data_IF_967525666255
#
_entry.id   IF_967525666255
#
_cell.length_a   1.000
_cell.length_b   1.000
_cell.length_c   1.000
_cell.angle_alpha   90.00
_cell.angle_beta   90.00
_cell.angle_gamma   90.00
#
_symmetry.space_group_name_H-M   'P 1'
#
loop_
_entity.id
_entity.type
_entity.pdbx_description
1 polymer ?
#
# COMPACT_ATOMS: atom_id res chain seq x y z
N UNK A 1 -5.62 -13.26 27.28
CA UNK A 1 -5.40 -12.43 28.44
C UNK A 1 -6.78 -11.47 28.28
N UNK A 2 -7.56 -10.94 27.40
CA UNK A 2 -8.56 -10.09 27.32
C UNK A 2 -9.59 -10.82 27.54
N UNK A 3 -9.93 -11.90 27.41
CA UNK A 3 -11.00 -13.16 26.96
C UNK A 3 -12.30 -12.72 28.52
N UNK A 4 -11.73 -12.08 29.80
CA UNK A 4 -12.67 -11.81 30.76
C UNK A 4 -12.74 -10.67 30.70
N UNK A 5 -12.59 -9.54 29.70
CA UNK A 5 -13.34 -8.22 29.91
C UNK A 5 -14.11 -7.99 29.06
N UNK A 6 -14.81 -7.29 29.04
CA UNK A 6 -15.90 -6.42 28.29
C UNK A 6 -15.30 -5.26 27.51
N UNK A 7 -16.00 -5.23 26.62
CA UNK A 7 -15.61 -3.67 25.72
C UNK A 7 -16.63 -3.01 25.42
N UNK A 8 -17.49 -1.54 25.67
CA UNK A 8 -18.41 -1.42 25.45
C UNK A 8 -18.45 -0.22 23.97
N UNK A 9 -17.19 -0.23 23.73
CA UNK A 9 -16.95 0.54 22.72
C UNK A 9 -16.16 0.30 21.74
N UNK A 10 -16.23 0.02 20.47
CA UNK A 10 -15.09 -0.95 19.68
C UNK A 10 -14.80 0.02 18.50
N UNK A 11 -14.02 0.02 18.06
CA UNK A 11 -13.49 0.93 16.67
C UNK A 11 -12.64 -0.44 16.23
N UNK A 12 -12.20 -0.59 14.70
CA UNK A 12 -11.79 -1.62 14.06
C UNK A 12 -11.36 -0.70 12.62
N UNK A 13 -10.50 -0.57 12.47
CA UNK A 13 -9.44 0.43 11.26
C UNK A 13 -9.47 -0.45 10.66
N UNK A 14 -9.34 -0.70 8.69
CA UNK A 14 -8.99 -1.11 8.08
C UNK A 14 -10.19 -2.53 7.99
N UNK A 15 -10.97 -2.54 8.54
CA UNK A 15 -12.18 -3.49 9.03
C UNK A 15 -12.32 -3.98 7.38
N UNK A 16 -12.29 -3.30 6.51
CA UNK A 16 -12.49 -3.78 4.71
C UNK A 16 -11.38 -5.00 4.68
N UNK A 17 -10.00 -4.97 4.99
CA UNK A 17 -9.30 -5.83 5.17
C UNK A 17 -8.87 -7.21 5.98
N UNK A 18 -10.51 -7.63 7.03
CA UNK A 18 -10.44 -8.68 7.57
C UNK A 18 -11.82 -9.32 7.43
N UNK A 19 -11.75 -10.81 7.55
CA UNK A 19 -12.82 -11.26 6.88
C UNK A 19 -13.96 -10.95 8.24
N UNK A 20 -15.00 -11.06 7.90
CA UNK A 20 -16.20 -11.10 8.63
C UNK A 20 -16.00 -12.00 9.93
N UNK A 21 -15.55 -12.83 10.29
CA UNK A 21 -15.34 -13.95 11.46
C UNK A 21 -14.44 -13.03 12.26
N UNK A 22 -13.19 -12.85 11.72
CA UNK A 22 -12.16 -12.02 12.76
C UNK A 22 -12.90 -10.70 13.45
N UNK A 23 -13.71 -9.82 12.39
CA UNK A 23 -14.33 -8.36 12.77
C UNK A 23 -14.87 -8.89 13.83
N UNK A 24 -15.50 -10.03 13.84
CA UNK A 24 -16.58 -10.60 14.83
C UNK A 24 -15.70 -10.76 16.59
N UNK A 25 -14.38 -11.48 16.54
CA UNK A 25 -13.12 -11.36 17.58
C UNK A 25 -13.58 -10.38 18.73
N UNK A 26 -13.57 -8.98 18.14
CA UNK A 26 -14.02 -8.12 19.24
C UNK A 26 -15.10 -7.77 19.74
N UNK A 27 -16.08 -8.13 18.26
CA UNK A 27 -17.55 -7.87 18.95
C UNK A 27 -18.19 -8.52 19.77
N UNK A 28 -17.66 -9.53 19.83
CA UNK A 28 -18.41 -10.16 20.54
C UNK A 28 -17.88 -10.39 22.16
N UNK A 29 -17.08 -9.27 22.59
CA UNK A 29 -16.52 -8.98 23.94
C UNK A 29 -17.89 -7.82 24.72
N UNK A 30 -18.80 -7.93 24.46
CA UNK A 30 -20.11 -7.00 24.56
C UNK A 30 -20.00 -5.45 24.27
N UNK A 31 -19.68 -5.66 22.63
CA UNK A 31 -19.98 -4.46 22.23
C UNK A 31 -21.59 -4.21 22.03
N UNK A 32 -21.31 -2.09 22.14
CA UNK A 32 -22.97 -1.13 22.23
C UNK A 32 -22.95 -0.47 21.46
N UNK A 33 -21.14 -0.24 21.05
CA UNK A 33 -21.15 1.00 19.82
C UNK A 33 -19.81 0.73 19.55
N UNK A 34 -20.45 0.56 17.79
CA UNK A 34 -19.15 0.02 16.64
C UNK A 34 -18.95 1.09 15.94
N UNK A 35 -17.75 1.27 15.15
CA UNK A 35 -17.11 2.16 14.26
C UNK A 35 -15.95 0.98 13.40
N UNK A 36 -16.64 0.99 12.48
CA UNK A 36 -15.95 0.44 11.21
C UNK A 36 -15.57 1.51 10.64
N UNK A 37 -14.41 1.44 10.44
CA UNK A 37 -13.41 2.36 9.04
C UNK A 37 -12.96 1.31 8.70
N UNK A 38 -12.91 1.64 7.10
CA UNK A 38 -12.32 0.78 5.95
C UNK A 38 -12.63 1.81 4.41
N UNK A 39 -11.88 1.55 3.38
CA UNK A 39 -12.40 1.27 2.50
C UNK A 39 -12.59 0.16 1.30
N UNK A 40 -13.56 0.35 0.81
CA UNK A 40 -13.68 -1.07 0.09
C UNK A 40 -13.67 -1.38 -1.27
N UNK A 41 -13.10 -0.05 -1.92
CA UNK A 41 -11.95 0.35 -3.19
C UNK A 41 -10.72 -0.01 -2.75
N UNK A 42 -10.08 -0.63 -1.92
CA UNK A 42 -8.76 -1.16 -1.46
C UNK A 42 -8.85 -2.89 -0.85
N UNK A 43 -7.25 -2.91 -0.84
CA UNK A 43 -7.66 -4.43 -0.69
C UNK A 43 -8.76 -5.25 0.72
N UNK A 44 -9.00 -6.07 0.04
CA UNK A 44 -10.33 -7.08 0.38
C UNK A 44 -8.92 -8.18 1.51
N UNK A 45 -9.89 -8.99 2.06
CA UNK A 45 -9.18 -10.36 3.05
C UNK A 45 -8.95 -11.10 2.21
N UNK A 46 -7.67 -11.60 2.14
CA UNK A 46 -6.71 -12.70 2.07
C UNK A 46 -6.48 -13.97 2.01
N UNK A 47 -7.53 -14.60 0.97
CA UNK A 47 -8.42 -15.92 1.09
C UNK A 47 -7.75 -16.96 0.38
N UNK A 48 -6.80 -17.77 1.03
CA UNK A 48 -6.14 -19.09 0.57
C UNK A 48 -7.17 -19.72 -0.02
N UNK A 49 -8.46 -20.26 0.57
CA UNK A 49 -8.99 -21.14 -0.34
C UNK A 49 -10.22 -20.46 -1.38
N UNK A 50 -9.74 -20.99 -2.47
CA UNK A 50 -10.88 -20.05 -3.29
C UNK A 50 -12.14 -20.44 -3.50
N UNK A 51 -12.55 -21.78 -2.58
CA UNK A 51 -13.97 -22.60 -2.76
C UNK A 51 -14.45 -21.72 -1.49
N UNK A 52 -13.74 -21.46 -0.46
CA UNK A 52 -14.18 -20.27 0.71
C UNK A 52 -14.37 -18.82 0.12
N UNK A 53 -13.66 -18.24 -0.49
CA UNK A 53 -13.54 -17.35 -0.81
C UNK A 53 -14.98 -16.70 -1.82
N UNK A 54 -14.90 -17.73 -2.43
CA UNK A 54 -16.52 -17.94 -3.72
C UNK A 54 -17.53 -18.03 -2.83
N UNK A 55 -17.77 -18.67 -1.66
CA UNK A 55 -18.67 -19.40 -0.78
C UNK A 55 -19.16 -17.31 -0.29
N UNK A 56 -18.24 -16.55 -0.17
CA UNK A 56 -18.53 -15.17 0.85
C UNK A 56 -17.65 -15.42 1.56
N UNK A 57 -16.90 -15.73 2.02
CA UNK A 57 -15.44 -15.47 3.04
C UNK A 57 -14.47 -14.26 2.85
N UNK A 58 -14.34 -13.69 1.44
CA UNK A 58 -13.83 -12.89 1.17
C UNK A 58 -14.80 -11.07 1.15
N UNK A 59 -16.15 -11.63 1.24
CA UNK A 59 -16.55 -10.05 1.70
C UNK A 59 -16.49 -10.10 3.56
N UNK A 60 -16.11 -8.80 3.51
CA UNK A 60 -15.64 -8.16 4.89
C UNK A 60 -17.23 -8.02 5.34
N UNK A 61 -17.05 -7.67 6.53
CA UNK A 61 -18.21 -7.27 7.86
C UNK A 61 -18.61 -5.51 6.97
N UNK A 62 -17.79 -4.75 6.79
CA UNK A 62 -18.05 -3.59 6.45
C UNK A 62 -18.93 -3.56 4.66
N UNK A 63 -18.46 -4.37 4.35
CA UNK A 63 -19.20 -4.41 2.75
C UNK A 63 -20.52 -5.19 2.51
N UNK A 64 -20.86 -6.57 3.61
CA UNK A 64 -21.50 -6.64 3.80
C UNK A 64 -22.85 -5.74 4.30
N UNK A 65 -22.10 -4.76 5.51
CA UNK A 65 -23.46 -3.35 5.98
C UNK A 65 -23.48 -2.53 5.06
N UNK A 66 -22.99 -2.57 3.94
CA UNK A 66 -23.05 -1.52 3.20
C UNK A 66 -24.06 -2.02 1.75
N UNK A 67 -24.13 -3.12 1.58
CA UNK A 67 -24.72 -3.94 0.54
C UNK A 67 -26.08 -3.90 1.50
N UNK A 68 -26.72 -3.70 2.61
CA UNK A 68 -27.74 -4.01 3.48
C UNK A 68 -28.38 -2.65 3.72
N UNK A 69 -27.48 -1.65 2.97
CA UNK A 69 -28.23 -0.30 3.47
C UNK A 69 -27.39 0.66 4.10
N UNK A 70 -26.32 -0.31 4.96
CA UNK A 70 -26.10 0.82 6.01
C UNK A 70 -24.87 2.17 5.11
N UNK A 71 -25.13 3.25 5.05
CA UNK A 71 -24.95 4.38 4.00
C UNK A 71 -23.39 5.08 5.05
N UNK A 72 -21.82 4.45 4.57
CA UNK A 72 -20.88 4.66 4.93
C UNK A 72 -20.67 6.61 5.15
N UNK A 73 -20.12 7.14 6.14
CA UNK A 73 -19.30 8.34 6.01
C UNK A 73 -18.34 8.38 5.16
N UNK A 74 -18.47 8.89 4.13
CA UNK A 74 -16.71 9.15 3.03
C UNK A 74 -16.60 10.27 3.80
N UNK A 75 -14.92 10.19 3.99
CA UNK A 75 -14.00 11.54 3.62
C UNK A 75 -13.87 11.64 2.50
N UNK A 76 -13.47 13.00 2.25
CA UNK A 76 -13.73 13.31 0.58
C UNK A 76 -12.61 14.14 0.46
N UNK A 77 -11.47 14.46 1.56
CA UNK A 77 -10.66 15.43 1.22
C UNK A 77 -9.23 14.86 1.69
N UNK A 78 -8.36 14.30 0.65
CA UNK A 78 -7.30 13.55 0.98
C UNK A 78 -6.18 14.56 0.89
N UNK A 79 -5.20 14.38 2.01
CA UNK A 79 -4.23 15.16 2.71
C UNK A 79 -2.70 14.56 2.55
N UNK A 80 -2.71 13.90 1.91
CA UNK A 80 -1.55 12.95 1.67
C UNK A 80 -0.55 12.87 0.55
N UNK A 81 -1.21 13.32 -0.63
CA UNK A 81 -0.41 13.14 -1.62
C UNK A 81 -0.27 14.34 -2.87
N UNK A 82 0.72 14.45 -3.77
CA UNK A 82 1.07 15.82 -4.81
C UNK A 82 -0.37 15.51 -5.57
N UNK A 83 -0.99 16.73 -6.01
CA UNK A 83 -2.28 17.00 -6.99
C UNK A 83 -2.53 15.84 -8.07
N UNK A 84 -0.95 15.70 -8.85
CA UNK A 84 -1.02 14.92 -9.80
C UNK A 84 -1.28 13.55 -9.48
N UNK A 85 -0.87 12.88 -8.24
CA UNK A 85 -0.50 11.84 -7.84
C UNK A 85 -2.19 11.14 -7.66
N UNK A 86 -2.82 11.78 -6.88
CA UNK A 86 -4.58 12.07 -6.70
C UNK A 86 -5.19 11.47 -7.86
N UNK A 87 -5.15 11.81 -9.03
CA UNK A 87 -5.68 12.26 -10.48
C UNK A 87 -6.69 10.89 -10.51
N UNK A 88 -5.47 10.47 -10.97
CA UNK A 88 -6.04 9.32 -11.56
C UNK A 88 -6.53 8.06 -10.41
N UNK A 89 -6.11 7.58 -9.19
CA UNK A 89 -7.10 7.53 -8.27
C UNK A 89 -8.89 7.64 -7.90
N UNK A 90 -8.76 9.15 -7.83
CA UNK A 90 -10.02 9.78 -7.59
C UNK A 90 -10.44 9.32 -9.01
N UNK A 91 -10.63 9.72 -9.99
CA UNK A 91 -11.08 9.46 -10.80
C UNK A 91 -11.40 8.16 -11.56
N UNK A 92 -10.64 6.84 -10.97
CA UNK A 92 -10.84 5.76 -11.26
C UNK A 92 -11.30 5.00 -10.09
N UNK A 93 -11.68 4.88 -8.48
CA UNK A 93 -12.33 4.38 -8.07
C UNK A 93 -13.15 5.14 -6.79
N UNK A 94 -12.98 6.65 -6.99
CA UNK A 94 -14.04 7.72 -6.45
C UNK A 94 -14.47 8.52 -7.16
N UNK A 95 -14.77 8.05 -8.62
CA UNK A 95 -16.08 9.04 -9.31
C UNK A 95 -14.92 10.40 -9.45
N UNK A 96 -14.32 10.44 -9.14
CA UNK A 96 -13.90 12.12 -9.13
C UNK A 96 -13.64 12.75 -8.19
N UNK A 97 -14.54 12.23 -6.97
CA UNK A 97 -14.86 12.84 -5.70
C UNK A 97 -14.32 13.06 -4.62
N UNK A 98 -12.80 12.49 -4.80
CA UNK A 98 -11.70 13.02 -3.83
C UNK A 98 -11.03 14.12 -4.02
N UNK A 99 -10.94 15.27 -3.17
CA UNK A 99 -10.92 16.46 -3.10
C UNK A 99 -8.75 16.54 -2.50
N UNK A 100 -8.57 17.60 -3.13
CA UNK A 100 -7.26 18.12 -2.31
C UNK A 100 -7.17 18.97 -1.45
N UNK A 101 -6.63 18.68 -0.01
CA UNK A 101 -6.41 19.36 1.16
C UNK A 101 -4.79 19.74 0.94
N UNK A 102 -4.09 19.61 0.13
CA UNK A 102 -2.52 20.23 -0.09
C UNK A 102 -2.74 20.66 -1.56
N UNK A 103 -1.97 21.70 -1.32
CA UNK A 103 -1.31 22.13 -3.00
C UNK A 103 -0.14 21.21 -3.22
N UNK A 104 -0.19 21.55 -4.86
CA UNK A 104 0.99 21.74 -5.76
C UNK A 104 2.47 22.12 -4.66
N UNK A 105 2.61 23.29 -4.11
CA UNK A 105 3.78 23.45 -3.43
C UNK A 105 3.89 23.09 -1.88
N UNK A 106 3.19 22.55 -1.41
CA UNK A 106 2.87 22.05 -0.09
C UNK A 106 3.75 20.61 -0.50
N UNK A 107 3.44 19.99 -1.43
CA UNK A 107 4.03 18.58 -2.05
C UNK A 107 5.40 18.50 -2.94
N UNK A 108 6.10 19.88 -3.24
CA UNK A 108 7.51 20.01 -3.71
C UNK A 108 8.33 19.87 -2.74
N UNK A 109 9.67 19.48 -3.28
CA UNK A 109 10.59 18.57 -2.22
C UNK A 109 11.23 19.89 -2.45
N UNK A 110 11.67 20.75 -1.42
CA UNK A 110 12.64 21.60 -1.64
C UNK A 110 14.05 21.44 -1.21
N UNK A 111 14.98 21.45 -2.42
CA UNK A 111 16.63 21.03 -2.16
C UNK A 111 16.45 19.38 -2.62
N UNK A 112 15.25 19.27 -3.40
CA UNK A 112 15.73 17.93 -4.05
C UNK A 112 15.24 18.17 -5.28
N UNK A 113 16.64 17.54 -5.95
CA UNK A 113 17.07 18.57 -7.52
C UNK A 113 16.98 16.63 -8.45
N UNK A 114 16.07 16.27 -8.35
CA UNK A 114 15.50 14.81 -9.10
C UNK A 114 15.52 15.25 -10.31
N UNK A 115 15.52 14.85 -11.25
CA UNK A 115 15.11 14.95 -13.28
C UNK A 115 13.78 14.32 -13.62
N UNK A 116 12.57 14.97 -13.25
CA UNK A 116 11.11 14.62 -13.57
C UNK A 116 11.14 14.28 -14.87
N UNK A 117 10.61 13.63 -15.53
CA UNK A 117 10.75 13.67 -16.96
C UNK A 117 9.32 14.77 -17.24
N UNK A 118 8.80 15.36 -16.65
CA UNK A 118 7.68 16.46 -16.69
C UNK A 118 7.42 16.94 -15.54
N UNK A 119 8.31 18.33 -15.51
CA UNK A 119 8.44 19.28 -14.56
C UNK A 119 7.19 19.54 -13.39
N UNK A 120 7.08 19.31 -12.50
CA UNK A 120 5.78 19.58 -11.67
C UNK A 120 4.81 18.15 -11.79
N UNK A 121 5.51 17.23 -12.28
CA UNK A 121 4.52 15.79 -11.80
C UNK A 121 5.59 14.76 -11.18
N UNK A 122 5.60 14.51 -10.14
CA UNK A 122 6.47 13.84 -9.81
C UNK A 122 6.13 12.48 -10.03
N UNK A 123 5.72 11.92 -10.66
CA UNK A 123 5.74 10.44 -11.59
C UNK A 123 6.39 10.62 -12.92
N UNK A 124 6.56 9.07 -13.57
CA UNK A 124 6.78 8.21 -14.32
C UNK A 124 6.44 7.02 -14.62
N UNK A 125 6.07 6.49 -15.81
CA UNK A 125 6.32 5.29 -15.85
C UNK A 125 8.03 5.05 -16.48
N UNK A 126 8.60 3.96 -15.78
CA UNK A 126 9.71 3.35 -16.69
C UNK A 126 9.63 1.94 -17.38
N UNK A 127 9.27 2.18 -18.37
CA UNK A 127 9.00 1.16 -19.18
C UNK A 127 10.52 0.51 -19.30
N UNK A 128 10.24 -1.24 -19.25
CA UNK A 128 10.96 -2.46 -18.99
C UNK A 128 10.48 -3.34 -19.51
N UNK A 129 11.64 -3.77 -20.46
CA UNK A 129 11.55 -5.10 -21.20
C UNK A 129 12.49 -6.44 -20.93
N UNK A 130 12.48 -6.59 -19.64
CA UNK A 130 13.20 -7.53 -18.81
C UNK A 130 12.51 -8.91 -18.77
N UNK A 131 13.08 -9.83 -19.29
CA UNK A 131 11.72 -11.20 -18.77
C UNK A 131 11.88 -11.44 -17.04
N UNK A 132 10.50 -12.28 -16.79
CA UNK A 132 10.06 -12.80 -15.92
C UNK A 132 11.17 -14.14 -15.34
N UNK A 133 11.08 -14.71 -14.02
CA UNK A 133 11.62 -15.69 -13.89
C UNK A 133 11.22 -16.11 -12.54
N UNK A 134 10.75 -17.63 -12.48
CA UNK A 134 10.68 -18.18 -11.59
C UNK A 134 11.71 -17.77 -10.52
N UNK A 135 11.18 -17.37 -8.77
CA UNK A 135 12.18 -17.64 -7.80
C UNK A 135 12.61 -18.55 -6.99
N UNK A 136 13.45 -18.68 -6.51
CA UNK A 136 14.14 -19.86 -5.97
C UNK A 136 12.81 -20.47 -4.88
N UNK A 137 12.35 -19.95 -4.49
CA UNK A 137 10.87 -20.76 -3.88
C UNK A 137 9.72 -21.21 -4.81
N UNK A 138 9.90 -21.44 -6.06
CA UNK A 138 9.28 -21.70 -7.24
C UNK A 138 7.77 -21.55 -6.85
N UNK A 139 7.61 -20.42 -6.25
CA UNK A 139 6.06 -20.04 -5.77
C UNK A 139 5.73 -18.70 -6.14
N UNK A 140 7.15 -17.76 -6.54
CA UNK A 140 7.02 -16.53 -6.49
C UNK A 140 7.54 -15.96 -7.96
N UNK A 141 7.49 -14.78 -8.45
CA UNK A 141 8.39 -14.18 -9.44
C UNK A 141 9.47 -13.12 -8.92
N UNK A 142 10.40 -13.19 -9.80
CA UNK A 142 11.40 -11.33 -9.96
C UNK A 142 11.57 -11.45 -11.34
N UNK A 143 12.22 -10.23 -11.36
CA UNK A 143 12.76 -9.63 -12.89
C UNK A 143 13.96 -8.46 -12.53
N UNK A 144 15.03 -9.60 -12.66
CA UNK A 144 16.31 -8.73 -12.62
C UNK A 144 16.55 -7.39 -13.29
N UNK A 145 15.73 -7.49 -14.40
CA UNK A 145 16.18 -5.94 -15.15
C UNK A 145 15.25 -4.93 -14.55
N UNK A 146 14.43 -4.95 -13.92
CA UNK A 146 13.66 -3.86 -13.03
C UNK A 146 14.28 -4.03 -11.68
N UNK A 147 14.60 -5.05 -11.23
CA UNK A 147 15.49 -4.71 -9.92
C UNK A 147 16.94 -3.75 -10.26
N UNK A 148 17.46 -3.88 -10.87
CA UNK A 148 18.25 -3.41 -11.75
C UNK A 148 18.05 -1.99 -11.41
N UNK A 149 17.37 -1.58 -12.30
CA UNK A 149 17.01 -0.47 -12.61
C UNK A 149 16.35 0.26 -11.52
N UNK A 150 15.18 -0.54 -10.33
CA UNK A 150 14.89 -0.31 -9.25
C UNK A 150 16.15 0.56 -8.15
N UNK A 151 17.03 -0.27 -7.92
CA UNK A 151 18.42 0.62 -7.81
C UNK A 151 19.06 1.66 -8.08
N UNK A 152 19.14 1.64 -9.35
CA UNK A 152 19.52 2.99 -10.27
C UNK A 152 18.69 4.44 -9.88
N UNK A 153 17.41 4.53 -9.38
CA UNK A 153 16.25 5.12 -9.28
C UNK A 153 16.58 5.67 -7.73
N UNK A 154 16.78 4.33 -6.62
CA UNK A 154 16.89 4.48 -5.31
C UNK A 154 18.09 5.43 -5.62
N UNK A 155 19.23 5.06 -5.62
CA UNK A 155 20.26 5.84 -5.76
C UNK A 155 20.38 6.68 -6.32
N UNK A 156 19.49 7.31 -7.53
CA UNK A 156 19.62 8.53 -7.86
C UNK A 156 18.67 9.48 -6.90
N UNK A 157 17.51 8.86 -6.25
CA UNK A 157 17.12 9.47 -5.22
C UNK A 157 17.60 9.94 -3.80
N UNK A 158 18.62 8.92 -3.42
CA UNK A 158 19.57 9.43 -2.15
C UNK A 158 20.78 10.02 -2.77
N UNK A 159 21.33 10.44 -3.86
CA UNK A 159 22.43 11.29 -4.56
C UNK A 159 21.58 13.05 -4.48
N UNK A 160 20.36 12.60 -4.73
CA UNK A 160 19.25 14.18 -4.62
C UNK A 160 19.01 14.80 -3.44
N UNK A 161 19.53 13.88 -2.54
CA UNK A 161 18.60 14.33 -0.87
C UNK A 161 17.76 14.06 -0.51
N UNK A 162 16.91 13.02 -0.68
CA UNK A 162 15.88 12.28 -0.52
C UNK A 162 16.71 11.38 1.31
N UNK A 163 16.30 10.94 2.47
CA UNK A 163 16.68 10.27 3.14
C UNK A 163 15.96 9.28 2.95
N UNK A 164 16.75 7.73 3.28
CA UNK A 164 16.19 6.54 2.86
C UNK A 164 15.18 6.42 3.59
N UNK A 165 14.47 6.22 4.83
CA UNK A 165 13.14 5.84 5.18
C UNK A 165 12.07 7.20 5.07
N UNK A 166 12.07 8.00 3.63
CA UNK A 166 11.33 8.28 2.65
C UNK A 166 11.47 7.78 1.12
N UNK A 167 12.13 6.76 1.66
CA UNK A 167 11.95 5.64 0.44
C UNK A 167 11.46 4.61 0.42
N UNK A 168 10.13 4.26 -0.05
CA UNK A 168 9.55 3.09 -0.04
C UNK A 168 9.28 2.40 -1.68
N UNK A 169 9.69 0.55 -1.15
CA UNK A 169 9.78 0.29 -3.05
C UNK A 169 8.52 -1.31 -2.68
N UNK A 170 7.15 -0.70 -3.72
CA UNK A 170 6.47 -1.78 -3.66
C UNK A 170 6.72 -2.65 -4.68
N UNK A 171 6.44 -4.34 -4.48
CA UNK A 171 6.22 -5.25 -5.30
C UNK A 171 5.35 -6.61 -4.74
N UNK A 172 4.22 -6.70 -5.84
CA UNK A 172 3.69 -7.74 -5.56
C UNK A 172 3.74 -8.93 -4.89
N UNK A 173 4.96 -9.41 -5.94
CA UNK A 173 6.08 -10.79 -5.72
C UNK A 173 6.86 -10.64 -4.42
N UNK A 174 6.88 -11.99 -3.43
CA UNK A 174 7.94 -11.69 -2.17
C UNK A 174 9.32 -12.02 -2.96
N UNK A 175 9.32 -12.63 -4.00
CA UNK A 175 10.55 -13.18 -4.69
C UNK A 175 10.96 -12.20 -5.29
N UNK A 176 10.65 -11.16 -5.53
CA UNK A 176 11.15 -10.04 -6.33
C UNK A 176 11.29 -9.01 -5.34
N UNK A 177 10.71 -8.82 -4.30
CA UNK A 177 11.03 -8.08 -2.54
C UNK A 177 12.03 -8.82 -2.44
N UNK A 178 12.57 -10.11 -1.83
CA UNK A 178 13.47 -10.47 -1.59
C UNK A 178 14.83 -10.07 -2.72
N UNK A 179 14.92 -10.34 -3.70
CA UNK A 179 16.02 -9.96 -5.30
C UNK A 179 16.24 -8.53 -5.11
N UNK A 180 14.96 -7.72 -4.60
CA UNK A 180 15.76 -6.24 -4.72
C UNK A 180 16.33 -5.90 -3.20
N UNK A 181 15.92 -6.31 -2.42
CA UNK A 181 16.86 -6.27 -0.95
C UNK A 181 18.37 -6.81 -1.38
N UNK A 182 18.30 -7.89 -1.70
CA UNK A 182 19.75 -8.60 -1.56
C UNK A 182 20.14 -7.97 -2.94
N UNK A 183 20.07 -7.42 -3.95
CA UNK A 183 20.91 -6.46 -5.13
C UNK A 183 20.96 -5.65 -4.51
N UNK A 184 20.40 -4.34 -4.05
CA UNK A 184 20.88 -3.19 -3.40
C UNK A 184 22.25 -3.49 -2.40
N UNK A 185 21.59 -3.97 -1.36
CA UNK A 185 23.18 -4.60 -0.44
C UNK A 185 24.27 -4.83 -1.56
N UNK A 186 24.06 -5.88 -2.59
CA UNK A 186 25.20 -6.41 -3.04
C UNK A 186 26.21 -5.59 -4.28
N UNK A 187 24.93 -4.75 -4.63
CA UNK A 187 25.77 -3.96 -6.07
C UNK A 187 25.19 -2.27 -6.11
N UNK A 188 24.73 -2.18 -4.77
CA UNK A 188 24.42 -0.73 -4.71
C UNK A 188 25.74 0.25 -4.58
N UNK A 189 25.43 1.46 -5.29
CA UNK A 189 26.59 2.65 -5.57
C UNK A 189 26.66 3.63 -4.44
N UNK A 190 26.27 3.10 -3.25
CA UNK A 190 26.33 3.94 -2.04
C UNK A 190 26.76 2.67 -1.02
N UNK A 191 27.02 3.49 0.46
CA UNK A 191 27.32 2.43 1.24
C UNK A 191 25.88 1.69 1.95
N UNK A 192 26.41 0.65 2.14
CA UNK A 192 24.87 -0.67 2.07
C UNK A 192 24.28 -0.57 3.23
N UNK A 193 24.67 0.71 4.50
CA UNK A 193 23.79 0.95 5.45
C UNK A 193 22.31 1.89 4.69
N UNK A 194 22.63 2.68 4.08
CA UNK A 194 21.40 3.21 3.36
C UNK A 194 20.51 2.61 2.77
N UNK A 195 21.24 1.39 2.16
CA UNK A 195 19.73 0.62 1.55
C UNK A 195 19.08 -0.09 2.28
N UNK A 196 19.72 -0.45 3.79
CA UNK A 196 19.08 -1.37 4.31
C UNK A 196 17.74 -0.50 5.35
N UNK A 197 18.19 0.76 5.91
CA UNK A 197 16.92 1.27 5.86
C UNK A 197 16.04 2.15 5.09
N UNK A 198 15.95 1.16 3.93
CA UNK A 198 14.70 1.36 2.72
C UNK A 198 13.91 0.18 2.59
N UNK A 199 12.48 0.69 3.07
CA UNK A 199 11.34 -0.05 2.95
C UNK A 199 11.10 -1.26 1.65
N UNK A 200 11.22 -2.28 1.85
CA UNK A 200 10.97 -2.83 0.10
C UNK A 200 9.81 -4.40 0.83
N UNK A 201 8.62 -3.99 0.62
CA UNK A 201 7.45 -4.70 1.40
C UNK A 201 6.53 -4.94 0.00
N UNK A 202 5.66 -5.88 0.10
CA UNK A 202 4.31 -6.07 -0.68
C UNK A 202 3.40 -5.15 -0.39
N UNK A 203 2.10 -5.08 -1.62
CA UNK A 203 1.39 -3.78 -1.66
C UNK A 203 0.46 -4.37 -0.17
N UNK A 204 0.43 -5.31 0.38
CA UNK A 204 -0.54 -5.64 1.21
C UNK A 204 0.57 -5.18 2.67
N UNK A 205 1.57 -5.00 2.78
CA UNK A 205 2.27 -4.89 3.58
C UNK A 205 2.21 -3.15 4.00
N UNK A 206 2.25 -2.54 2.95
CA UNK A 206 2.34 -0.53 2.75
C UNK A 206 0.53 0.28 3.11
N UNK A 207 -0.07 -0.98 3.38
CA UNK A 207 -1.75 -0.47 3.41
C UNK A 207 -1.62 0.03 4.90
N UNK A 208 -1.91 1.27 5.01
CA UNK A 208 -1.63 2.02 5.93
C UNK A 208 -0.89 3.58 6.11
#
# INVERSE_FOLDING_TARGET
RLANFRFRQVLIDESTQATEPECLIPLVLGAKQVVLVGDHCQLGPVIMCKKAARAGLAQSLFERLVLLGVKPIRLQVQYRMHPALSEFPSNSFYEGTLQNGVTINERQSSGIDFPWPVPNRPMFFYVQMGQEEISASGTSYLNRTEAANVEKLVTTFLRSGVVPSQIGVITPYEGQRAYIVNYMSRNGALRQQLYKEIEVASVDSFQG
#
